data_IF_601876288447
#
_entry.id   IF_601876288447
#
_cell.length_a   1.000
_cell.length_b   1.000
_cell.length_c   1.000
_cell.angle_alpha   90.00
_cell.angle_beta   90.00
_cell.angle_gamma   90.00
#
_symmetry.space_group_name_H-M   'P 1'
#
loop_
_entity.id
_entity.type
_entity.pdbx_description
1 polymer ?
#
# COMPACT_ATOMS: atom_id res chain seq x y z
N UNK A 1 -8.37 -31.10 -9.28
CA UNK A 1 -9.27 -30.06 -8.34
C UNK A 1 -9.18 -30.92 -7.47
N UNK A 2 -9.60 -32.06 -6.68
CA UNK A 2 -9.27 -32.75 -5.23
C UNK A 2 -8.61 -33.31 -4.45
N UNK A 3 -7.46 -33.62 -5.68
CA UNK A 3 -6.26 -34.69 -5.37
C UNK A 3 -5.01 -33.44 -5.31
N UNK A 4 -5.17 -32.31 -5.79
CA UNK A 4 -4.29 -31.49 -5.12
C UNK A 4 -4.67 -30.91 -3.76
N UNK A 5 -5.94 -30.45 -3.51
CA UNK A 5 -6.43 -30.20 -2.50
C UNK A 5 -6.29 -30.66 -1.27
N UNK A 6 -6.43 -31.88 -1.72
CA UNK A 6 -6.29 -33.32 -0.22
C UNK A 6 -4.82 -33.51 0.06
N UNK A 7 -3.85 -33.41 -1.10
CA UNK A 7 -2.27 -33.26 -0.79
C UNK A 7 -1.72 -31.78 -0.13
N UNK A 8 -2.36 -30.77 -0.31
CA UNK A 8 -2.05 -29.57 0.58
C UNK A 8 -2.36 -29.50 1.83
N UNK A 9 -3.63 -30.37 2.11
CA UNK A 9 -4.15 -30.40 3.45
C UNK A 9 -3.77 -31.41 3.81
N UNK A 10 -3.20 -32.49 3.69
CA UNK A 10 -2.32 -33.87 4.38
C UNK A 10 -0.34 -32.95 4.72
N UNK A 11 -0.58 -32.40 3.99
CA UNK A 11 0.74 -31.61 4.09
C UNK A 11 1.36 -29.81 5.50
N UNK A 12 -0.71 -29.94 6.05
CA UNK A 12 -0.25 -29.14 7.13
C UNK A 12 -0.97 -27.92 7.15
N UNK A 13 -0.82 -27.27 5.96
CA UNK A 13 -1.35 -26.01 5.91
C UNK A 13 -1.28 -25.24 4.41
N UNK A 14 -2.62 -24.63 4.44
CA UNK A 14 -3.12 -23.63 3.11
C UNK A 14 -2.25 -22.75 3.66
N UNK A 15 -0.87 -21.83 2.52
CA UNK A 15 -0.14 -21.11 3.02
C UNK A 15 -1.11 -19.78 3.11
N UNK A 16 -0.85 -18.91 4.15
CA UNK A 16 -1.84 -17.27 4.09
C UNK A 16 -0.25 -16.63 3.89
N UNK A 17 -1.09 -15.33 3.20
CA UNK A 17 -0.22 -14.34 3.62
C UNK A 17 -1.36 -12.87 3.76
N UNK A 18 -0.77 -12.63 4.70
CA UNK A 18 -1.13 -11.34 5.48
C UNK A 18 -0.45 -9.81 4.82
N UNK A 19 -1.41 -8.88 3.99
CA UNK A 19 -0.69 -8.13 3.63
C UNK A 19 -1.82 -6.87 3.95
N UNK A 20 -0.95 -5.77 4.02
CA UNK A 20 -1.20 -4.43 4.17
C UNK A 20 -1.01 -3.34 3.13
N UNK A 21 -2.41 -2.82 2.64
CA UNK A 21 -1.77 -1.41 1.63
C UNK A 21 -2.00 -0.49 2.59
N UNK A 22 -1.15 0.57 2.37
CA UNK A 22 -1.14 1.88 2.72
C UNK A 22 -2.21 3.17 1.56
N UNK A 23 -2.47 4.04 2.42
CA UNK A 23 -3.27 4.46 1.59
C UNK A 23 -2.25 5.57 0.96
N UNK A 24 -1.11 5.44 1.11
CA UNK A 24 0.01 6.64 -0.28
C UNK A 24 0.47 5.72 -1.24
N UNK A 25 -0.17 3.71 -1.73
CA UNK A 25 0.19 3.44 -2.16
C UNK A 25 -0.43 3.86 -3.78
N UNK A 26 -0.04 3.39 -4.70
CA UNK A 26 -1.10 3.35 -5.90
C UNK A 26 -2.05 2.15 -6.07
N UNK A 27 -3.27 1.88 -5.69
CA UNK A 27 -3.72 0.87 -5.16
C UNK A 27 -4.59 0.29 -6.65
N UNK A 28 -4.85 0.76 -7.52
CA UNK A 28 -5.08 -0.27 -8.98
C UNK A 28 -3.79 -0.60 -8.79
N UNK A 29 -2.73 -0.36 -9.14
CA UNK A 29 -0.96 -0.61 -9.56
C UNK A 29 -0.74 -1.93 -8.31
N UNK A 30 -0.98 -1.40 -6.97
CA UNK A 30 -0.57 -2.84 -6.17
C UNK A 30 -1.62 -3.65 -6.56
N UNK A 31 -3.33 -3.86 -6.76
CA UNK A 31 -3.81 -4.60 -6.83
C UNK A 31 -3.51 -5.57 -8.10
N UNK A 32 -3.66 -4.75 -8.75
CA UNK A 32 -3.03 -5.67 -10.23
C UNK A 32 -1.80 -6.78 -10.07
N UNK A 33 -1.04 -6.07 -9.65
CA UNK A 33 0.54 -6.64 -8.90
C UNK A 33 -0.22 -7.85 -8.32
N UNK A 34 -0.28 -7.88 -6.89
CA UNK A 34 -0.67 -9.02 -6.11
C UNK A 34 -1.99 -9.93 -6.85
N UNK A 35 -2.92 -9.56 -7.50
CA UNK A 35 -3.56 -10.62 -8.45
C UNK A 35 -3.27 -11.06 -9.41
N UNK A 36 -1.96 -10.83 -9.87
CA UNK A 36 -1.16 -11.71 -10.94
C UNK A 36 -0.57 -12.50 -10.35
N UNK A 37 -0.29 -12.25 -9.40
CA UNK A 37 1.00 -13.12 -8.37
C UNK A 37 0.21 -14.39 -7.90
N UNK A 38 -0.43 -14.22 -7.54
CA UNK A 38 -1.56 -15.32 -6.68
C UNK A 38 -2.32 -16.25 -7.69
N UNK A 39 -2.39 -15.70 -8.80
CA UNK A 39 -2.96 -16.09 -10.18
C UNK A 39 -1.89 -17.55 -10.43
N UNK A 40 -0.82 -17.12 -9.89
CA UNK A 40 0.25 -18.27 -10.44
C UNK A 40 0.77 -19.11 -9.09
N UNK A 41 -0.37 -18.84 -7.78
CA UNK A 41 0.12 -19.29 -6.39
C UNK A 41 -1.41 -19.54 -6.58
N UNK A 42 -1.97 -20.46 -6.62
CA UNK A 42 -3.30 -20.90 -6.50
C UNK A 42 -4.09 -21.32 -5.23
N UNK A 43 -3.03 -21.80 -4.55
CA UNK A 43 -2.81 -22.28 -3.51
C UNK A 43 -2.48 -21.98 -2.50
N UNK A 44 -2.15 -20.69 -2.98
CA UNK A 44 -1.66 -19.08 -1.51
C UNK A 44 -2.92 -18.41 -1.51
N UNK A 45 -3.27 -18.15 -0.09
CA UNK A 45 -4.40 -17.56 0.64
C UNK A 45 -4.19 -15.75 0.51
N UNK A 46 -4.35 -14.90 -0.04
CA UNK A 46 -4.60 -13.50 0.21
C UNK A 46 -5.25 -13.32 1.18
N UNK A 47 -4.81 -12.47 2.50
CA UNK A 47 -5.74 -11.54 3.47
C UNK A 47 -5.37 -10.01 3.38
N UNK A 48 -6.14 -9.46 2.55
CA UNK A 48 -5.81 -8.16 2.29
C UNK A 48 -6.81 -6.71 2.99
N UNK A 49 -5.45 -6.14 3.54
CA UNK A 49 -6.40 -5.17 4.66
C UNK A 49 -5.76 -3.68 4.29
N UNK A 50 -6.19 -2.95 4.19
CA UNK A 50 -5.84 -1.34 4.14
C UNK A 50 -6.06 -0.54 5.25
N UNK A 51 -4.95 0.43 5.69
CA UNK A 51 -5.04 1.27 6.70
C UNK A 51 -4.20 2.63 6.26
N UNK A 52 -4.23 3.36 7.22
CA UNK A 52 -3.76 4.95 6.68
C UNK A 52 -2.38 5.20 7.63
N UNK A 53 -1.32 6.19 7.19
CA UNK A 53 -0.91 6.85 8.14
C UNK A 53 0.42 5.49 9.20
N UNK A 54 0.53 5.78 10.31
CA UNK A 54 1.20 4.61 10.99
C UNK A 54 0.78 3.30 11.22
N UNK A 55 -0.45 2.71 10.61
CA UNK A 55 -1.07 1.91 11.11
C UNK A 55 -0.53 -0.03 10.41
N UNK A 56 -0.19 0.69 8.96
CA UNK A 56 0.68 -0.64 8.30
C UNK A 56 1.59 -0.96 9.45
N UNK A 57 3.07 0.00 9.36
CA UNK A 57 4.17 -0.28 10.31
C UNK A 57 3.61 -0.97 11.54
N UNK A 58 2.49 -0.48 12.14
CA UNK A 58 2.61 -0.76 13.57
C UNK A 58 2.06 -2.23 13.48
N UNK A 59 1.26 -2.67 12.23
CA UNK A 59 0.53 -3.82 12.02
C UNK A 59 1.44 -5.06 12.03
N UNK A 60 2.32 -4.33 11.20
CA UNK A 60 4.08 -5.08 11.13
C UNK A 60 4.43 -5.65 12.14
N UNK A 61 4.84 -4.31 13.08
CA UNK A 61 6.16 -4.46 14.15
C UNK A 61 4.95 -5.74 15.30
N UNK A 62 3.61 -5.61 15.02
CA UNK A 62 2.84 -6.34 16.31
C UNK A 62 2.38 -7.94 15.47
N UNK A 63 3.51 -8.60 14.54
CA UNK A 63 3.16 -9.85 14.16
C UNK A 63 2.09 -9.74 13.44
N UNK A 64 0.77 -8.94 12.96
CA UNK A 64 -0.10 -9.05 12.39
C UNK A 64 -0.37 -9.90 11.34
N UNK A 65 0.96 -9.00 10.26
CA UNK A 65 0.57 -8.75 9.09
C UNK A 65 2.01 -9.54 8.43
N UNK A 66 2.05 -10.36 7.39
CA UNK A 66 4.06 -10.67 6.76
C UNK A 66 4.24 -9.59 6.31
N UNK A 67 3.84 -9.01 5.20
CA UNK A 67 4.04 -7.31 3.93
C UNK A 67 3.06 -6.73 4.57
N UNK A 68 4.00 -5.50 4.42
CA UNK A 68 3.37 -3.86 3.96
C UNK A 68 3.57 -3.49 2.84
N UNK A 69 2.84 -2.70 1.70
CA UNK A 69 2.74 -2.08 0.64
C UNK A 69 2.25 -0.41 1.21
N UNK A 70 3.39 0.12 2.04
CA UNK A 70 3.51 1.59 1.98
C UNK A 70 4.94 2.10 2.27
N UNK A 71 4.93 3.74 2.38
CA UNK A 71 6.06 4.15 2.63
C UNK A 71 6.23 3.58 4.14
N UNK A 72 8.02 3.77 4.01
CA UNK A 72 8.53 3.66 5.60
C UNK A 72 9.69 4.11 5.95
N UNK A 73 9.98 4.75 6.85
CA UNK A 73 11.33 5.08 7.20
C UNK A 73 12.50 3.92 6.97
N UNK A 74 13.05 4.32 5.99
CA UNK A 74 14.48 4.02 5.63
C UNK A 74 15.66 3.25 6.61
N UNK A 75 15.32 4.50 7.67
CA UNK A 75 16.64 4.51 8.81
C UNK A 75 15.83 4.04 9.87
N UNK A 76 14.91 3.06 9.35
CA UNK A 76 14.58 1.97 10.94
C UNK A 76 15.10 0.79 10.27
N UNK A 77 16.09 0.26 11.03
CA UNK A 77 16.85 -0.95 10.99
C UNK A 77 15.79 -1.92 11.17
N UNK A 78 14.97 -1.74 12.14
CA UNK A 78 13.85 -3.26 12.06
C UNK A 78 13.01 -3.97 10.99
N UNK A 79 13.16 -2.98 9.91
CA UNK A 79 12.22 -3.17 8.78
C UNK A 79 13.13 -3.30 7.46
N UNK A 80 13.05 -5.31 6.77
CA UNK A 80 13.53 -5.05 5.75
C UNK A 80 12.75 -4.61 4.69
N UNK A 81 13.39 -3.67 3.73
CA UNK A 81 12.64 -3.20 2.41
C UNK A 81 13.53 -3.13 1.28
N UNK A 82 12.38 -3.33 0.38
CA UNK A 82 12.39 -2.90 -1.37
C UNK A 82 11.68 -1.53 -1.92
N UNK A 83 12.28 -1.00 -2.91
CA UNK A 83 11.93 0.52 -3.64
C UNK A 83 10.66 -0.85 -4.60
N UNK A 84 9.46 -0.28 -4.46
CA UNK A 84 8.54 -0.46 -5.84
C UNK A 84 8.41 0.86 -6.91
N UNK A 85 8.51 1.98 -6.52
CA UNK A 85 7.67 2.87 -7.29
C UNK A 85 8.25 4.12 -6.53
N UNK A 86 8.09 5.02 -7.23
CA UNK A 86 7.90 6.62 -6.30
C UNK A 86 6.73 6.97 -6.61
N UNK A 87 6.05 7.89 -6.13
CA UNK A 87 4.95 8.42 -5.79
C UNK A 87 4.69 9.67 -5.38
N UNK A 88 3.87 10.66 -6.61
CA UNK A 88 4.26 11.77 -6.20
C UNK A 88 3.36 12.83 -5.57
N UNK A 89 3.38 13.67 -4.31
CA UNK A 89 2.37 14.01 -3.78
C UNK A 89 1.81 14.90 -4.74
N UNK A 90 0.68 15.49 -5.28
CA UNK A 90 0.30 16.45 -6.43
C UNK A 90 -0.35 16.93 -4.95
N UNK A 91 -0.84 18.58 -5.03
CA UNK A 91 -1.62 19.00 -4.31
C UNK A 91 -3.01 19.19 -5.29
N UNK A 92 -3.99 19.02 -4.82
CA UNK A 92 -5.38 19.11 -5.38
C UNK A 92 -5.85 20.46 -4.70
N UNK A 93 -6.41 20.97 -5.90
CA UNK A 93 -8.29 22.08 -5.20
C UNK A 93 -9.60 21.85 -5.85
N UNK A 94 -9.84 21.75 -5.13
CA UNK A 94 -11.86 22.06 -5.89
C UNK A 94 -11.67 22.84 -7.15
N UNK A 95 -12.46 23.06 -8.01
CA UNK A 95 -12.95 24.01 -9.07
C UNK A 95 -13.39 25.31 -7.94
N UNK A 96 -12.67 26.67 -8.66
CA UNK A 96 -12.85 27.94 -8.36
C UNK A 96 -12.41 28.08 -6.91
N UNK A 97 -11.61 26.70 -5.82
CA UNK A 97 -11.24 27.42 -4.57
C UNK A 97 -9.91 28.61 -4.51
N UNK A 98 -9.03 28.95 -5.94
CA UNK A 98 -7.93 29.74 -6.03
C UNK A 98 -8.60 30.85 -6.11
N UNK A 99 -8.33 32.15 -5.78
CA UNK A 99 -8.86 32.83 -5.99
C UNK A 99 -8.78 33.82 -7.29
N UNK A 100 -7.18 33.18 -7.92
CA UNK A 100 -6.72 33.30 -8.77
C UNK A 100 -6.72 32.52 -10.08
N UNK A 101 -6.89 32.14 -11.36
CA UNK A 101 -6.36 31.53 -12.46
C UNK A 101 -4.81 31.46 -12.55
N UNK A 102 -4.42 29.81 -12.15
CA UNK A 102 -2.90 29.70 -11.75
C UNK A 102 -2.39 29.99 -13.13
N UNK A 103 -1.51 31.10 -13.47
CA UNK A 103 -0.78 31.77 -14.32
C UNK A 103 0.43 31.21 -14.71
N UNK A 104 1.03 30.58 -13.33
CA UNK A 104 2.43 30.50 -13.31
C UNK A 104 2.24 29.53 -11.89
N UNK A 105 3.37 28.17 -11.68
CA UNK A 105 3.14 27.22 -11.21
C UNK A 105 3.39 28.02 -9.81
N UNK A 106 2.19 27.52 -8.78
CA UNK A 106 2.35 27.50 -7.30
C UNK A 106 3.34 27.06 -6.67
N UNK A 107 4.04 28.19 -5.75
CA UNK A 107 4.79 27.82 -5.16
C UNK A 107 4.53 27.51 -3.17
N UNK A 108 5.04 26.51 -2.77
CA UNK A 108 4.93 26.29 -1.55
C UNK A 108 4.42 27.49 -0.79
N UNK A 109 5.01 28.45 -0.32
CA UNK A 109 4.67 29.73 0.37
C UNK A 109 3.13 30.03 0.06
N UNK A 110 2.70 29.68 -1.44
CA UNK A 110 1.46 30.64 -1.40
C UNK A 110 0.55 29.17 -1.03
N UNK A 111 0.77 28.51 -1.06
CA UNK A 111 0.09 27.04 -0.32
C UNK A 111 -0.11 27.08 1.18
N UNK A 112 0.52 27.48 1.81
CA UNK A 112 0.26 28.01 3.40
C UNK A 112 -0.68 28.97 3.33
N UNK A 113 -1.05 29.92 3.06
CA UNK A 113 -2.57 30.78 3.19
C UNK A 113 -3.54 30.00 3.05
N UNK A 114 -3.60 28.18 2.79
CA UNK A 114 -4.91 27.95 2.41
C UNK A 114 -4.95 26.84 3.75
N UNK A 115 -6.28 26.79 4.05
CA UNK A 115 -6.24 25.19 4.74
C UNK A 115 -6.34 24.07 3.56
N UNK A 116 -5.09 23.12 4.38
CA UNK A 116 -4.72 22.15 3.77
C UNK A 116 -5.19 20.63 4.80
N UNK A 117 -5.62 19.83 4.09
CA UNK A 117 -6.15 18.54 4.23
C UNK A 117 -4.85 17.10 4.43
#
# INVERSE_FOLDING_TARGET
>A
GLRVHAAQLSMGEESEIHVVIGDLCPRPRVLGMLGRFFAQCPGTRLHLHFEAVGGPSERLFDDKVDLILHWIDKGDARIEWIDLSKVPFIPVVAPGFLPERIERPITLEKMQAFTQC
#
